data_IF_666575327412
#
_entry.id   IF_666575327412
#
_cell.length_a   1.000
_cell.length_b   1.000
_cell.length_c   1.000
_cell.angle_alpha   90.00
_cell.angle_beta   90.00
_cell.angle_gamma   90.00
#
_symmetry.space_group_name_H-M   'P 1'
#
loop_
_entity.id
_entity.type
_entity.pdbx_description
1 polymer ?
#
# COMPACT_ATOMS: atom_id res chain seq x y z
N UNK A 1 -1.79 11.28 7.06
CA UNK A 1 -2.42 12.26 6.80
C UNK A 1 -2.76 12.71 5.26
N UNK A 2 -3.70 12.69 4.85
CA UNK A 2 -3.67 12.27 3.34
C UNK A 2 -3.21 14.15 2.76
N UNK A 3 -2.14 14.24 1.92
CA UNK A 3 -2.28 15.43 1.56
C UNK A 3 -2.44 15.64 0.09
N UNK A 4 -3.23 16.37 -0.23
CA UNK A 4 -3.33 16.40 -1.81
C UNK A 4 -2.16 17.23 -2.51
N UNK A 5 -1.78 15.83 -3.40
CA UNK A 5 -0.62 16.56 -4.49
C UNK A 5 -1.35 17.92 -5.20
N UNK A 6 -0.91 18.48 -5.76
CA UNK A 6 -1.38 19.32 -7.13
C UNK A 6 -1.38 18.63 -8.28
N UNK A 7 -1.65 17.30 -8.53
CA UNK A 7 -2.03 17.21 -9.61
C UNK A 7 -3.59 16.16 -9.04
N UNK A 8 -3.83 16.86 -8.02
CA UNK A 8 -5.38 15.83 -7.89
C UNK A 8 -5.18 14.25 -6.86
N UNK A 9 -3.55 13.74 -7.12
CA UNK A 9 -3.52 12.71 -6.27
C UNK A 9 -3.72 12.49 -4.91
N UNK A 10 -3.66 12.00 -4.06
CA UNK A 10 -3.87 11.89 -2.22
C UNK A 10 -2.65 10.96 -2.16
N UNK A 11 -1.21 11.84 -1.27
CA UNK A 11 -0.42 11.14 -0.68
C UNK A 11 -0.60 10.68 0.78
N UNK A 12 -1.03 9.17 1.23
CA UNK A 12 -0.77 8.84 1.94
C UNK A 12 0.46 9.40 3.13
N UNK A 13 0.21 10.63 3.82
CA UNK A 13 1.58 10.52 4.40
C UNK A 13 1.32 9.64 5.74
N UNK A 14 0.85 8.79 6.42
CA UNK A 14 0.18 8.00 7.75
C UNK A 14 1.31 6.76 7.71
N UNK A 15 1.07 6.29 6.49
CA UNK A 15 2.14 4.22 6.72
C UNK A 15 3.10 4.72 5.82
N UNK A 16 4.05 4.52 6.76
CA UNK A 16 5.70 3.62 5.51
C UNK A 16 5.14 2.57 5.80
N UNK A 17 6.07 1.69 4.69
CA UNK A 17 5.90 0.11 4.94
C UNK A 17 7.46 -0.02 4.55
N UNK A 18 7.87 -0.95 4.91
CA UNK A 18 9.52 -2.11 4.80
C UNK A 18 8.84 -3.02 3.81
N UNK A 19 10.09 -3.80 2.92
CA UNK A 19 10.48 -4.90 2.29
C UNK A 19 8.91 -6.17 3.03
N UNK A 20 9.53 -6.24 4.19
CA UNK A 20 9.06 -7.43 4.82
C UNK A 20 7.75 -7.58 4.99
N UNK A 21 6.55 -6.13 5.35
CA UNK A 21 5.33 -5.81 5.17
C UNK A 21 4.71 -6.68 4.10
N UNK A 22 5.35 -6.89 2.72
CA UNK A 22 5.23 -7.50 1.53
C UNK A 22 5.37 -8.52 1.14
N UNK A 23 6.50 -9.62 2.19
CA UNK A 23 6.49 -10.62 2.02
C UNK A 23 8.12 -10.67 1.45
N UNK A 24 8.87 -9.07 1.35
CA UNK A 24 10.10 -9.25 1.49
C UNK A 24 10.36 -8.97 0.02
N UNK A 25 9.40 -8.71 -1.00
CA UNK A 25 9.24 -8.38 -2.35
C UNK A 25 8.08 -6.74 -2.77
N UNK A 26 9.09 -5.89 -3.23
CA UNK A 26 8.53 -4.82 -3.63
C UNK A 26 6.93 -4.99 -4.35
N UNK A 27 6.25 -4.69 -4.92
CA UNK A 27 5.12 -5.03 -5.43
C UNK A 27 5.50 -4.07 -6.97
N UNK A 28 4.61 -4.61 -7.92
CA UNK A 28 4.65 -4.46 -9.10
C UNK A 28 3.81 -3.59 -9.93
N UNK A 29 3.64 -2.83 -10.75
CA UNK A 29 1.92 -2.37 -11.93
C UNK A 29 1.74 -3.84 -11.51
N UNK A 30 0.53 -3.23 -11.74
CA UNK A 30 -0.71 -4.77 -11.51
C UNK A 30 -0.97 -5.50 -10.66
N UNK A 31 -0.15 -5.17 -9.69
CA UNK A 31 -0.61 -6.92 -8.17
C UNK A 31 -1.32 -5.87 -7.68
N UNK A 32 -2.04 -7.01 -6.90
CA UNK A 32 -3.23 -6.44 -6.42
C UNK A 32 -2.91 -7.14 -4.06
N UNK A 33 -2.44 -6.04 -3.77
CA UNK A 33 -1.82 -6.09 -2.54
C UNK A 33 -3.13 -5.55 -1.67
N UNK A 34 -3.45 -6.73 -0.47
CA UNK A 34 -4.43 -6.90 0.39
C UNK A 34 -3.56 -5.37 1.31
N UNK A 35 -4.19 -4.54 1.70
CA UNK A 35 -3.48 -3.37 2.59
C UNK A 35 -3.01 -4.01 4.32
N UNK A 36 -2.13 -4.16 4.47
CA UNK A 36 -1.16 -4.75 5.17
C UNK A 36 -2.11 -4.08 6.81
N UNK A 37 -2.76 -3.24 6.91
CA UNK A 37 -3.27 -2.02 8.20
C UNK A 37 -4.85 -2.81 7.92
N UNK A 38 -6.03 -2.38 9.08
CA UNK A 38 -7.13 -2.21 8.80
C UNK A 38 -7.51 -0.78 9.58
N UNK A 39 -8.64 0.06 9.34
CA UNK A 39 -9.04 1.22 10.06
C UNK A 39 -8.98 0.59 12.00
N UNK A 40 -8.52 1.09 12.83
CA UNK A 40 -8.45 0.83 14.31
C UNK A 40 -9.83 0.59 14.77
N UNK A 41 -9.96 -0.68 15.41
CA UNK A 41 -11.46 -1.28 16.32
C UNK A 41 -12.06 -2.63 15.36
N UNK A 42 -11.57 -1.96 14.09
CA UNK A 42 -12.43 -3.13 13.33
C UNK A 42 -11.58 -4.59 13.03
N UNK A 43 -11.99 -5.69 12.75
CA UNK A 43 -11.93 -7.11 12.36
C UNK A 43 -10.67 -7.66 10.91
N UNK A 44 -9.39 -7.32 10.82
CA UNK A 44 -9.20 -8.22 9.90
C UNK A 44 -9.50 -9.15 9.28
N UNK A 45 -10.28 -10.16 9.89
CA UNK A 45 -11.04 -11.10 9.11
C UNK A 45 -12.09 -11.13 8.81
N UNK A 46 -12.66 -9.91 9.23
CA UNK A 46 -13.81 -9.51 8.11
C UNK A 46 -13.55 -8.90 6.71
N UNK A 47 -14.29 -9.49 5.52
CA UNK A 47 -14.02 -9.24 4.71
C UNK A 47 -14.38 -7.81 4.17
N UNK A 48 -15.45 -7.40 4.79
CA UNK A 48 -15.87 -6.20 4.78
C UNK A 48 -15.04 -4.84 4.96
N UNK A 49 -13.90 -4.99 5.88
CA UNK A 49 -13.06 -4.08 6.79
C UNK A 49 -11.83 -4.26 5.79
N UNK A 50 -11.81 -4.89 4.60
CA UNK A 50 -10.68 -5.10 4.00
C UNK A 50 -10.30 -4.28 2.68
N UNK A 51 -9.28 -3.99 2.36
CA UNK A 51 -9.21 -3.02 1.29
C UNK A 51 -8.08 -3.41 0.59
N UNK A 52 -8.22 -3.67 -0.84
CA UNK A 52 -7.01 -3.95 -1.76
C UNK A 52 -6.75 -2.92 -2.39
N UNK A 53 -5.72 -2.46 -2.62
CA UNK A 53 -4.63 -1.54 -3.32
C UNK A 53 -4.29 -2.32 -4.50
N UNK A 54 -4.98 -1.52 -5.70
CA UNK A 54 -4.80 -1.90 -7.50
C UNK A 54 -3.40 -0.71 -7.49
N UNK A 55 -2.16 -1.50 -7.80
CA UNK A 55 -0.90 -0.98 -8.04
C UNK A 55 -0.80 -0.03 -9.55
N UNK A 56 -1.34 0.58 -9.47
CA UNK A 56 -1.46 1.35 -10.81
C UNK A 56 -0.27 2.06 -11.18
N UNK A 57 0.75 2.49 -10.91
CA UNK A 57 1.98 2.89 -11.24
C UNK A 57 3.06 3.06 -9.94
N UNK A 58 4.05 2.83 -10.30
CA UNK A 58 5.38 2.60 -8.86
C UNK A 58 7.00 3.86 -9.51
N UNK A 59 7.05 4.43 -8.59
CA UNK A 59 8.34 5.45 -8.92
C UNK A 59 9.46 4.61 -7.83
N UNK A 60 10.29 4.40 -8.78
CA UNK A 60 11.88 3.95 -8.18
C UNK A 60 12.54 5.46 -7.88
N UNK A 61 12.87 5.60 -6.65
CA UNK A 61 13.69 6.62 -6.27
C UNK A 61 14.85 5.97 -5.68
N UNK A 62 16.19 5.78 -6.62
CA UNK A 62 17.39 5.23 -6.23
C UNK A 62 18.04 6.36 -5.68
N UNK A 63 18.47 5.78 -4.12
CA UNK A 63 19.49 6.48 -3.20
C UNK A 63 20.65 7.50 -4.09
N UNK A 64 20.48 8.61 -4.58
CA UNK A 64 21.21 9.91 -5.17
C UNK A 64 22.34 10.38 -4.02
N UNK A 65 22.13 10.99 -3.25
CA UNK A 65 23.01 11.11 -2.08
C UNK A 65 22.78 10.35 -1.21
N UNK A 66 24.54 10.09 0.10
CA UNK A 66 24.42 9.45 0.73
C UNK A 66 23.66 9.71 2.27
N UNK A 67 22.89 10.82 2.55
CA UNK A 67 22.84 12.22 3.20
C UNK A 67 20.98 12.03 3.09
N UNK A 68 20.76 11.23 2.15
CA UNK A 68 19.34 11.04 1.59
C UNK A 68 18.64 10.61 3.25
N UNK A 69 18.49 11.31 4.23
CA UNK A 69 17.66 10.65 5.13
C UNK A 69 16.14 9.51 5.40
N UNK A 70 15.85 9.94 4.17
CA UNK A 70 14.47 9.67 4.20
C UNK A 70 13.96 8.49 3.49
N UNK A 71 15.12 7.32 3.06
CA UNK A 71 15.69 6.20 2.91
C UNK A 71 14.27 5.25 2.03
N UNK A 72 13.84 5.80 1.09
CA UNK A 72 12.52 5.54 0.27
C UNK A 72 13.79 4.81 -0.60
N UNK A 73 13.51 3.42 -0.94
CA UNK A 73 13.81 2.96 -2.90
C UNK A 73 12.59 3.38 -3.65
N UNK A 74 11.28 3.55 -3.21
CA UNK A 74 10.19 3.25 -4.27
C UNK A 74 8.93 4.00 -3.74
N UNK A 75 7.98 4.13 -4.23
CA UNK A 75 6.70 4.83 -3.80
C UNK A 75 5.81 3.84 -4.97
N UNK A 76 4.58 3.69 -4.02
CA UNK A 76 3.63 3.24 -5.12
C UNK A 76 2.54 4.03 -5.10
N UNK A 77 1.83 3.70 -6.22
CA UNK A 77 0.95 4.61 -6.87
C UNK A 77 -0.10 3.99 -6.90
N UNK A 78 -1.28 3.77 -5.53
CA UNK A 78 -2.51 2.70 -5.84
C UNK A 78 -3.66 3.36 -5.92
N UNK A 79 -4.85 2.23 -6.72
CA UNK A 79 -6.12 2.85 -6.26
C UNK A 79 -6.57 1.66 -5.80
N UNK A 80 -7.13 2.71 -4.55
CA UNK A 80 -7.84 1.35 -3.37
C UNK A 80 -9.39 1.06 -3.74
N UNK A 81 -10.23 -0.05 -3.42
CA UNK A 81 -11.11 -0.32 -3.61
C UNK A 81 -11.52 -1.40 -2.20
N UNK A 82 -12.92 -1.92 -1.80
CA UNK A 82 -12.98 -2.88 -1.15
C UNK A 82 -12.85 -4.52 -1.91
N UNK A 83 -12.10 -5.31 -0.91
CA UNK A 83 -11.93 -6.77 -1.18
C UNK A 83 -13.63 -7.13 -1.53
N UNK A 84 -13.20 -8.19 -2.47
CA UNK A 84 -14.49 -9.06 -3.11
C UNK A 84 -14.59 -10.33 -2.71
N UNK A 85 -15.65 -10.99 -2.81
CA UNK A 85 -15.94 -12.10 -2.11
C UNK A 85 -15.70 -13.34 -2.72
N UNK A 86 -14.63 -13.07 -4.00
CA UNK A 86 -13.92 -14.37 -4.41
C UNK A 86 -12.11 -13.89 -4.32
N UNK A 87 -11.94 -12.76 -3.11
CA UNK A 87 -10.60 -13.00 -2.65
C UNK A 87 -10.91 -13.14 -0.99
N UNK A 88 -11.92 -13.41 -0.74
CA UNK A 88 -11.72 -13.50 0.98
C UNK A 88 -10.95 -14.40 1.21
N UNK A 89 -10.66 -15.54 0.84
CA UNK A 89 -9.68 -16.65 1.35
C UNK A 89 -8.08 -15.79 1.41
N UNK A 90 -8.06 -15.17 0.43
CA UNK A 90 -6.21 -14.45 0.20
C UNK A 90 -6.36 -13.37 1.27
N UNK A 91 -7.89 -12.31 1.41
CA UNK A 91 -7.58 -11.06 1.87
C UNK A 91 -7.56 -11.30 3.25
N UNK A 92 -8.06 -12.32 3.84
CA UNK A 92 -8.75 -12.82 5.49
C UNK A 92 -7.68 -13.92 6.31
N UNK A 93 -6.56 -13.93 5.46
CA UNK A 93 -5.93 -14.93 5.74
C UNK A 93 -4.64 -14.56 6.02
N UNK A 94 -4.07 -13.42 7.57
CA UNK A 94 -2.84 -12.87 8.06
C UNK A 94 -3.31 -13.50 9.36
#
# INVERSE_FOLDING_TARGET
MYAVAGDGTYVDMREDYELPDFGGVMPCVGDLIVEPGVAGGLDRRDLENRTVLDVVARYFYPRTDPKDEWGYIGVLVVRERPAKRHEEEIVTKR
#
